data_IF_869953431142
#
_entry.id   IF_869953431142
#
_cell.length_a   1.000
_cell.length_b   1.000
_cell.length_c   1.000
_cell.angle_alpha   90.00
_cell.angle_beta   90.00
_cell.angle_gamma   90.00
#
_symmetry.space_group_name_H-M   'P 1'
#
loop_
_entity.id
_entity.type
_entity.pdbx_description
1 polymer ?
#
# COMPACT_ATOMS: atom_id res chain seq x y z
N UNK A 1 -39.28 -25.33 9.34
CA UNK A 1 -38.75 -25.46 9.27
C UNK A 1 -37.46 -24.67 7.98
N UNK A 2 -37.01 -23.95 8.15
CA UNK A 2 -35.97 -23.65 7.08
C UNK A 2 -34.55 -24.64 7.13
N UNK A 3 -34.36 -25.03 6.10
CA UNK A 3 -33.13 -25.93 6.13
C UNK A 3 -31.95 -24.96 5.85
N UNK A 4 -31.56 -24.34 6.44
CA UNK A 4 -30.05 -23.93 6.65
C UNK A 4 -28.95 -25.02 5.47
N UNK A 5 -28.74 -23.91 4.26
CA UNK A 5 -27.95 -23.91 3.82
C UNK A 5 -26.32 -24.06 3.87
N UNK A 6 -25.80 -24.94 4.22
CA UNK A 6 -24.24 -24.98 4.46
C UNK A 6 -23.37 -24.17 3.46
N UNK A 7 -23.38 -22.72 3.59
CA UNK A 7 -22.19 -22.29 2.68
C UNK A 7 -21.14 -22.49 2.72
N UNK A 8 -20.75 -22.99 1.86
CA UNK A 8 -19.26 -23.60 2.19
C UNK A 8 -18.24 -22.86 1.13
N UNK A 9 -17.83 -21.71 1.93
CA UNK A 9 -17.36 -20.76 1.87
C UNK A 9 -16.23 -20.34 2.89
N UNK A 10 -14.85 -19.57 2.09
CA UNK A 10 -13.62 -19.84 3.07
C UNK A 10 -14.27 -18.22 3.43
N UNK A 11 -13.55 -17.33 4.83
CA UNK A 11 -13.21 -16.34 5.06
C UNK A 11 -11.85 -16.01 4.85
N UNK A 12 -11.57 -14.83 4.37
CA UNK A 12 -10.56 -14.34 4.30
C UNK A 12 -9.98 -13.12 4.98
N UNK A 13 -8.94 -13.09 5.35
CA UNK A 13 -8.56 -11.35 6.32
C UNK A 13 -7.76 -10.37 5.18
N UNK A 14 -7.88 -9.32 4.98
CA UNK A 14 -7.07 -8.58 4.94
C UNK A 14 -6.62 -7.20 4.67
N UNK A 15 -6.49 -6.50 4.48
CA UNK A 15 -5.41 -5.15 4.63
C UNK A 15 -4.69 -4.43 3.20
N UNK A 16 -6.08 -3.39 2.22
CA UNK A 16 -5.38 -2.75 1.13
C UNK A 16 -5.13 -1.82 1.09
N UNK A 17 -4.84 -1.07 2.52
CA UNK A 17 -4.58 -0.08 2.68
C UNK A 17 -3.87 0.28 3.32
N UNK A 18 -2.44 0.45 3.39
CA UNK A 18 -1.05 0.77 4.87
C UNK A 18 -0.28 1.17 3.76
N UNK A 19 0.67 1.66 4.83
CA UNK A 19 2.22 2.61 4.57
C UNK A 19 3.02 1.91 4.86
N UNK A 20 4.75 2.38 4.34
CA UNK A 20 5.75 2.21 5.12
C UNK A 20 6.90 3.06 4.59
N UNK A 21 8.31 2.83 4.80
CA UNK A 21 8.76 3.53 3.79
C UNK A 21 9.37 3.66 2.76
N UNK A 22 8.71 2.57 1.53
CA UNK A 22 8.40 2.81 0.19
C UNK A 22 8.33 4.14 -0.88
N UNK A 23 7.82 5.33 0.39
CA UNK A 23 7.15 6.20 -0.03
C UNK A 23 7.56 7.63 0.93
N UNK A 24 7.11 8.03 1.80
CA UNK A 24 7.27 8.68 2.89
C UNK A 24 6.21 8.01 4.10
N UNK A 25 6.69 6.89 4.49
CA UNK A 25 5.62 6.07 5.69
C UNK A 25 7.09 5.70 6.53
N UNK A 26 7.12 5.44 7.65
CA UNK A 26 8.03 4.48 8.58
C UNK A 26 8.46 3.27 8.36
N UNK A 27 9.22 2.46 8.66
CA UNK A 27 8.85 0.62 8.63
C UNK A 27 9.96 0.62 7.53
N UNK A 28 10.42 -0.52 7.35
CA UNK A 28 10.92 -1.32 6.18
C UNK A 28 9.70 -1.77 5.45
N UNK A 29 9.70 -2.13 4.63
CA UNK A 29 8.38 -2.55 3.36
C UNK A 29 8.41 -4.34 4.28
N UNK A 30 9.75 -4.96 4.24
CA UNK A 30 9.86 -6.36 4.68
C UNK A 30 8.97 -6.67 5.88
N UNK A 31 9.21 -5.83 7.03
CA UNK A 31 8.70 -5.60 8.50
C UNK A 31 7.19 -5.31 8.64
N UNK A 32 6.64 -4.63 7.17
CA UNK A 32 5.21 -4.45 7.00
C UNK A 32 4.60 -5.69 7.02
N UNK A 33 5.09 -6.71 5.89
CA UNK A 33 4.96 -7.62 5.10
C UNK A 33 4.68 -8.67 6.16
N UNK A 34 5.67 -8.85 7.03
CA UNK A 34 5.80 -9.93 7.91
C UNK A 34 4.96 -9.63 9.22
N UNK A 35 4.42 -8.47 9.40
CA UNK A 35 3.50 -8.08 10.27
C UNK A 35 1.95 -8.47 10.11
N UNK A 36 1.95 -7.97 8.46
CA UNK A 36 0.55 -8.48 7.99
C UNK A 36 0.63 -10.32 8.01
N UNK A 37 1.22 -10.35 7.65
CA UNK A 37 1.35 -12.06 7.72
C UNK A 37 1.21 -13.02 8.51
N UNK A 38 1.28 -12.24 10.29
CA UNK A 38 0.92 -12.97 11.42
C UNK A 38 -0.86 -12.78 11.88
N UNK A 39 -1.53 -12.13 10.85
CA UNK A 39 -2.92 -12.26 11.41
C UNK A 39 -3.76 -12.47 9.87
N UNK A 40 -3.06 -11.39 8.17
CA UNK A 40 -4.16 -11.03 7.40
C UNK A 40 -3.67 -12.60 6.16
N UNK A 41 -4.16 -12.70 5.08
CA UNK A 41 -4.46 -13.95 4.28
C UNK A 41 -4.01 -12.91 3.33
N UNK A 42 -3.80 -11.24 3.56
CA UNK A 42 -3.86 -10.93 1.99
C UNK A 42 -3.55 -9.18 2.40
N UNK A 43 -2.82 -8.62 2.09
CA UNK A 43 -2.14 -7.37 1.78
C UNK A 43 -1.80 -6.82 0.44
N UNK A 44 -1.62 -5.00 0.79
CA UNK A 44 -1.70 -4.45 -0.05
C UNK A 44 -0.74 -3.25 0.81
N UNK A 45 0.29 -3.12 0.46
CA UNK A 45 1.13 -1.22 0.97
C UNK A 45 0.99 -0.51 -0.23
N UNK A 46 0.29 0.66 0.16
CA UNK A 46 0.10 1.57 -0.44
C UNK A 46 0.77 3.09 -0.80
N UNK A 47 1.72 2.65 -1.18
CA UNK A 47 2.83 3.92 -1.76
C UNK A 47 2.37 5.31 -1.90
N UNK A 48 2.64 6.05 -1.77
CA UNK A 48 2.05 7.54 -2.29
C UNK A 48 2.32 7.64 -3.44
N UNK A 49 2.04 7.55 -4.63
CA UNK A 49 2.19 7.69 -5.74
C UNK A 49 1.98 8.85 -6.97
N UNK A 50 0.90 10.12 -6.88
CA UNK A 50 1.03 11.07 -6.71
C UNK A 50 -0.06 11.69 -6.77
N UNK A 51 0.35 13.06 -7.24
CA UNK A 51 -1.12 14.51 -6.88
C UNK A 51 -1.29 15.32 -7.91
N UNK A 52 -2.31 14.44 -8.83
CA UNK A 52 -2.63 15.15 -10.28
C UNK A 52 -3.03 16.92 -10.20
N UNK A 53 -3.46 17.62 -9.15
CA UNK A 53 -4.03 18.48 -8.75
C UNK A 53 -3.18 19.24 -7.48
N UNK A 54 -2.09 19.09 -7.21
CA UNK A 54 -1.84 19.82 -6.12
C UNK A 54 -0.98 21.27 -6.52
N UNK A 55 -0.85 21.43 -7.76
CA UNK A 55 -0.46 22.63 -7.96
C UNK A 55 -1.57 23.89 -7.85
N UNK A 56 -3.02 23.16 -7.70
CA UNK A 56 -4.08 23.89 -7.28
C UNK A 56 -3.99 24.35 -5.54
N UNK A 57 -2.87 23.66 -4.95
CA UNK A 57 -2.80 24.37 -3.20
C UNK A 57 -2.55 25.45 -3.48
N UNK A 58 -2.60 26.41 -2.56
CA UNK A 58 -2.30 27.53 -2.14
C UNK A 58 -0.63 27.27 -2.01
N UNK A 59 -0.04 28.57 -2.35
CA UNK A 59 1.79 28.55 -1.94
C UNK A 59 2.11 28.36 -0.55
N UNK A 60 1.25 28.31 0.36
CA UNK A 60 1.51 28.08 1.59
C UNK A 60 1.74 26.96 1.75
N UNK A 61 1.10 26.22 0.92
CA UNK A 61 1.82 24.77 1.46
C UNK A 61 2.89 24.41 0.89
N UNK A 62 3.84 25.05 0.60
CA UNK A 62 4.93 24.53 -0.75
C UNK A 62 5.72 23.74 -0.25
N UNK A 63 5.90 23.71 1.59
CA UNK A 63 6.75 22.37 2.10
C UNK A 63 5.60 21.36 2.10
N UNK A 64 4.81 21.01 1.84
CA UNK A 64 4.19 19.96 2.09
C UNK A 64 4.09 19.47 0.26
N UNK A 65 3.69 20.35 -0.43
CA UNK A 65 3.96 19.72 -1.80
C UNK A 65 5.44 19.19 -1.75
N UNK A 66 6.53 20.28 -1.67
CA UNK A 66 7.86 19.06 -1.46
C UNK A 66 7.85 17.72 -0.40
N UNK A 67 7.94 17.80 0.22
CA UNK A 67 7.32 16.34 1.04
C UNK A 67 6.68 15.13 0.24
N UNK A 68 5.73 15.32 -0.15
CA UNK A 68 5.11 14.59 -0.96
C UNK A 68 6.07 14.25 -2.53
N UNK A 69 5.76 15.34 -3.04
CA UNK A 69 7.02 15.01 -4.42
C UNK A 69 8.80 14.31 -4.23
N UNK A 70 8.98 14.40 -3.19
CA UNK A 70 10.31 13.59 -2.39
C UNK A 70 9.74 12.29 -2.49
N UNK A 71 8.45 11.78 -1.73
CA UNK A 71 7.89 10.46 -1.47
C UNK A 71 7.31 9.69 -3.18
N UNK A 72 7.20 10.61 -3.72
CA UNK A 72 6.67 10.47 -5.08
C UNK A 72 7.71 9.79 -6.10
N UNK A 73 8.95 10.28 -5.81
CA UNK A 73 10.06 10.10 -6.86
C UNK A 73 10.87 9.12 -6.28
N UNK A 74 10.58 9.07 -5.02
CA UNK A 74 11.47 7.64 -4.42
C UNK A 74 10.91 6.27 -4.83
N UNK A 75 9.83 6.64 -4.52
CA UNK A 75 8.19 5.29 -5.07
C UNK A 75 8.68 4.88 -6.20
N UNK A 76 8.51 5.61 -7.36
CA UNK A 76 8.87 5.39 -8.91
C UNK A 76 9.77 4.97 -9.18
N UNK A 77 11.32 6.08 -8.51
CA UNK A 77 12.48 5.42 -8.53
C UNK A 77 12.61 3.88 -8.54
N UNK A 78 12.28 3.45 -7.19
CA UNK A 78 12.05 2.07 -6.42
C UNK A 78 12.08 0.87 -7.10
N UNK A 79 10.57 1.25 -7.63
CA UNK A 79 9.15 0.34 -8.29
C UNK A 79 9.50 -0.98 -8.64
N UNK A 80 10.15 -0.95 -9.70
CA UNK A 80 11.07 -1.95 -10.32
C UNK A 80 11.46 -3.42 -8.90
N UNK A 81 12.34 -2.59 -8.06
CA UNK A 81 12.92 -3.15 -6.81
C UNK A 81 12.08 -3.42 -6.08
N UNK A 82 10.78 -2.55 -5.85
CA UNK A 82 9.58 -3.16 -4.75
C UNK A 82 8.81 -4.56 -4.84
N UNK A 83 8.44 -4.19 -6.39
CA UNK A 83 7.93 -5.39 -6.95
C UNK A 83 8.42 -6.81 -7.02
N UNK A 84 9.72 -6.52 -7.22
CA UNK A 84 10.62 -7.74 -7.11
C UNK A 84 10.50 -8.38 -5.41
N UNK A 85 10.43 -7.39 -4.71
CA UNK A 85 10.76 -7.73 -3.20
C UNK A 85 9.32 -8.57 -2.86
N UNK A 86 8.39 -7.50 -3.47
CA UNK A 86 7.04 -8.30 -3.16
C UNK A 86 6.72 -9.80 -3.27
N UNK A 87 6.79 -10.24 -5.02
CA UNK A 87 7.20 -11.70 -4.94
C UNK A 87 7.84 -12.22 -3.97
N UNK A 88 9.47 -11.52 -3.49
CA UNK A 88 9.87 -12.66 -2.59
C UNK A 88 9.32 -12.64 -1.29
N UNK A 89 9.01 -11.54 -0.17
CA UNK A 89 8.13 -11.71 0.38
C UNK A 89 6.58 -12.31 0.20
N UNK A 90 5.87 -12.92 -0.46
CA UNK A 90 4.82 -13.10 -0.83
C UNK A 90 5.29 -14.94 -0.52
N UNK A 91 6.21 -15.55 -1.09
CA UNK A 91 6.88 -16.84 -0.51
C UNK A 91 7.16 -16.91 0.61
N UNK A 92 7.65 -16.05 0.82
CA UNK A 92 8.70 -15.68 2.52
C UNK A 92 7.80 -16.17 3.29
N UNK A 93 6.61 -15.16 3.35
CA UNK A 93 5.92 -15.28 4.65
C UNK A 93 4.54 -15.40 4.26
N UNK A 94 4.07 -16.60 3.30
CA UNK A 94 2.74 -17.15 2.61
C UNK A 94 1.76 -16.28 2.92
N UNK A 95 1.83 -15.15 2.39
CA UNK A 95 0.68 -14.45 2.46
C UNK A 95 0.67 -13.49 0.48
N UNK A 96 -0.72 -13.27 0.62
CA UNK A 96 -0.92 -13.13 -0.87
C UNK A 96 -0.80 -11.40 -0.80
N UNK A 97 0.28 -10.70 -1.37
CA UNK A 97 0.56 -9.23 -1.68
C UNK A 97 -0.05 -9.15 -3.31
N UNK A 98 -0.85 -8.00 -3.40
CA UNK A 98 -1.55 -6.84 -4.10
C UNK A 98 -0.26 -5.62 -4.41
N UNK A 99 0.57 -5.47 -5.86
CA UNK A 99 0.97 -4.23 -5.54
C UNK A 99 -0.03 -3.66 -5.77
N UNK A 100 0.47 -2.08 -5.55
CA UNK A 100 -0.57 -1.08 -4.82
C UNK A 100 0.35 0.09 -4.91
N UNK A 101 -0.86 1.23 -5.53
CA UNK A 101 0.06 2.60 -4.82
C UNK A 101 -1.06 3.85 -4.76
N UNK A 102 -1.08 4.54 -4.02
CA UNK A 102 -1.71 5.90 -3.60
C UNK A 102 -2.24 7.04 -4.54
N UNK A 103 -2.88 6.71 -5.13
CA UNK A 103 -3.75 8.39 -5.75
C UNK A 103 -4.45 9.58 -4.94
N UNK A 104 -3.73 10.43 -5.44
CA UNK A 104 -3.99 11.67 -4.13
C UNK A 104 -5.03 12.65 -5.33
N UNK A 105 -6.17 13.46 -4.68
CA UNK A 105 -6.76 14.27 -5.53
C UNK A 105 -7.60 15.46 -4.52
N UNK A 106 -7.46 16.66 -4.76
CA UNK A 106 -8.66 17.50 -4.23
C UNK A 106 -9.85 17.36 -4.34
N UNK A 107 -9.98 17.17 -5.69
CA UNK A 107 -11.79 16.69 -5.92
C UNK A 107 -11.97 15.58 -6.22
N UNK A 108 -12.98 14.97 -5.15
CA UNK A 108 -14.06 14.25 -4.82
C UNK A 108 -15.04 13.91 -6.62
#
# INVERSE_FOLDING_TARGET
>A
MKKMIAINKKIYWGDLHSHCSISYGEGKLESAIQRAAQQLDFCSITGHAFWHDMNQLSNKYVDIKKYHKKGFLKLKKNWPKIIDNLKKFEKKYNINIFPSYEWHSLKF
#
